data_IF_570155608274
#
_entry.id   IF_570155608274
#
_cell.length_a   1.000
_cell.length_b   1.000
_cell.length_c   1.000
_cell.angle_alpha   90.00
_cell.angle_beta   90.00
_cell.angle_gamma   90.00
#
_symmetry.space_group_name_H-M   'P 1'
#
loop_
_entity.id
_entity.type
_entity.pdbx_description
1 polymer ?
#
# COMPACT_ATOMS: atom_id res chain seq x y z
N UNK A 1 55.00 41.85 -17.26
CA UNK A 1 54.25 41.34 -16.21
C UNK A 1 52.43 41.71 -16.34
N UNK A 2 52.23 40.24 -16.20
CA UNK A 2 51.06 39.69 -16.86
C UNK A 2 50.41 38.70 -15.48
N UNK A 3 49.31 38.71 -14.89
CA UNK A 3 48.51 38.36 -14.27
C UNK A 3 47.42 37.23 -14.37
N UNK A 4 48.10 36.11 -14.38
CA UNK A 4 46.97 35.07 -14.44
C UNK A 4 46.28 34.79 -13.08
N UNK A 5 44.87 35.14 -12.98
CA UNK A 5 43.79 35.18 -12.44
C UNK A 5 43.78 33.60 -12.30
N UNK A 6 43.29 32.94 -11.08
CA UNK A 6 42.88 31.54 -11.08
C UNK A 6 41.64 31.76 -10.65
N UNK A 7 40.70 30.94 -11.80
CA UNK A 7 38.91 30.20 -11.29
C UNK A 7 38.56 29.92 -10.12
N UNK A 8 38.01 30.66 -9.23
CA UNK A 8 36.85 30.57 -8.17
C UNK A 8 36.48 28.94 -8.24
N UNK A 9 36.25 27.90 -7.83
CA UNK A 9 35.44 27.26 -7.54
C UNK A 9 34.23 27.82 -6.98
N UNK A 10 32.99 27.91 -7.44
CA UNK A 10 31.79 27.83 -6.52
C UNK A 10 31.46 26.52 -6.39
N UNK A 11 31.21 26.93 -5.33
CA UNK A 11 30.71 25.39 -4.40
C UNK A 11 29.10 25.42 -4.31
N UNK A 12 29.05 24.86 -5.59
CA UNK A 12 27.50 24.42 -5.39
C UNK A 12 27.19 23.64 -4.83
N UNK A 13 26.31 23.75 -4.00
CA UNK A 13 25.62 23.26 -3.17
C UNK A 13 24.55 22.40 -4.23
N UNK A 14 24.93 20.98 -4.85
CA UNK A 14 23.69 20.03 -5.25
C UNK A 14 22.94 19.59 -4.05
N UNK A 15 21.83 19.65 -3.88
CA UNK A 15 20.98 19.24 -3.17
C UNK A 15 21.48 17.74 -3.04
N UNK A 16 21.01 17.19 -1.34
CA UNK A 16 20.24 16.17 -1.08
C UNK A 16 20.43 15.13 -1.62
N UNK A 17 21.24 13.93 -1.95
CA UNK A 17 21.02 13.02 -2.34
C UNK A 17 20.08 12.17 -1.62
N UNK A 18 19.18 12.58 -1.89
CA UNK A 18 17.78 11.18 -0.97
C UNK A 18 17.49 10.17 -1.97
N UNK A 19 18.99 9.70 -2.84
CA UNK A 19 18.83 7.88 -3.99
C UNK A 19 19.46 7.49 -2.63
N UNK A 20 18.77 7.03 -1.64
CA UNK A 20 19.24 5.97 -0.69
C UNK A 20 18.94 4.80 -0.96
N UNK A 21 19.56 4.41 -2.21
CA UNK A 21 19.67 2.78 -2.21
C UNK A 21 18.72 1.73 -1.68
N UNK A 22 17.49 0.55 -2.21
CA UNK A 22 17.39 -0.02 -1.69
C UNK A 22 18.67 -0.94 -1.72
N UNK A 23 19.54 -1.15 -0.62
CA UNK A 23 20.47 -2.12 -0.21
C UNK A 23 19.96 -4.08 -0.26
N UNK A 24 20.83 -4.47 -1.02
CA UNK A 24 20.38 -5.81 -0.82
C UNK A 24 20.12 -6.34 0.78
N UNK A 25 20.55 -5.84 2.14
CA UNK A 25 20.59 -5.67 3.80
C UNK A 25 18.59 -5.24 3.50
N UNK A 26 18.29 -4.51 3.28
CA UNK A 26 16.64 -3.51 3.68
C UNK A 26 15.64 -4.66 3.07
N UNK A 27 15.87 -6.14 2.49
CA UNK A 27 15.06 -7.06 2.66
C UNK A 27 15.42 -8.36 3.45
N UNK A 28 14.67 -8.84 4.39
CA UNK A 28 14.90 -9.47 5.72
C UNK A 28 14.75 -11.19 4.71
N UNK A 29 13.58 -11.57 4.14
CA UNK A 29 13.24 -13.03 3.47
C UNK A 29 12.16 -12.71 2.69
N UNK A 30 12.39 -13.35 1.60
CA UNK A 30 11.22 -13.66 0.46
C UNK A 30 10.51 -15.25 0.63
N UNK A 31 9.41 -15.49 0.56
CA UNK A 31 9.23 -16.52 1.04
C UNK A 31 7.62 -16.49 -0.66
N UNK A 32 7.12 -18.00 -0.50
CA UNK A 32 5.89 -18.29 -1.56
C UNK A 32 4.96 -18.10 -0.24
N UNK A 33 3.81 -17.50 -0.61
CA UNK A 33 2.79 -17.40 0.35
C UNK A 33 1.53 -18.09 -0.61
N UNK A 34 0.68 -19.13 0.69
CA UNK A 34 -0.24 -19.77 0.46
C UNK A 34 -0.18 -21.07 0.93
N UNK A 35 -1.03 -22.00 0.68
CA UNK A 35 -1.27 -23.15 1.27
C UNK A 35 -0.28 -24.06 0.26
N UNK A 36 0.56 -25.08 0.85
CA UNK A 36 0.85 -25.95 0.06
C UNK A 36 0.39 -26.52 -0.78
N UNK A 37 0.54 -26.77 -2.42
CA UNK A 37 -0.37 -27.47 -3.16
C UNK A 37 -0.50 -28.65 -2.92
N UNK A 38 -1.43 -29.64 -3.29
CA UNK A 38 -1.05 -31.32 -3.44
C UNK A 38 -0.78 -31.70 -4.65
N UNK A 39 0.37 -32.66 -5.44
CA UNK A 39 0.24 -32.43 -6.36
C UNK A 39 -1.13 -33.30 -7.12
N UNK A 40 -1.56 -32.42 -8.09
CA UNK A 40 -2.28 -32.91 -9.08
C UNK A 40 -1.62 -32.96 -10.39
N UNK A 41 -2.13 -33.39 -11.33
CA UNK A 41 -2.25 -33.31 -13.08
C UNK A 41 -1.82 -32.41 -13.17
N UNK A 42 -0.67 -32.21 -14.27
CA UNK A 42 -0.02 -31.03 -14.88
C UNK A 42 -1.37 -29.91 -15.50
N UNK A 43 -1.62 -29.35 -15.16
CA UNK A 43 -2.38 -27.92 -15.69
C UNK A 43 -1.89 -27.57 -16.80
N UNK A 44 -2.46 -27.21 -17.88
CA UNK A 44 -1.86 -25.96 -18.93
C UNK A 44 -1.04 -24.58 -18.40
N UNK A 45 -1.38 -24.35 -17.11
CA UNK A 45 -1.21 -23.04 -16.75
C UNK A 45 -0.05 -23.39 -14.94
N UNK A 46 1.05 -23.06 -15.09
CA UNK A 46 1.45 -22.53 -13.94
C UNK A 46 0.95 -22.16 -12.96
N UNK A 47 0.31 -22.34 -12.30
CA UNK A 47 -0.24 -21.24 -11.41
C UNK A 47 1.07 -21.34 -9.99
N UNK A 48 1.79 -20.06 -10.21
CA UNK A 48 2.88 -19.61 -9.02
C UNK A 48 2.02 -18.99 -8.39
N UNK A 49 2.91 -19.44 -7.03
CA UNK A 49 2.28 -18.81 -5.98
C UNK A 49 2.79 -17.25 -6.01
N UNK A 50 2.16 -16.88 -5.32
CA UNK A 50 2.60 -15.24 -4.91
C UNK A 50 3.71 -14.98 -4.18
N UNK A 51 4.60 -14.43 -4.26
CA UNK A 51 5.81 -14.19 -3.20
C UNK A 51 5.43 -12.98 -2.16
N UNK A 52 5.92 -13.05 -0.93
CA UNK A 52 6.20 -12.54 0.20
C UNK A 52 7.12 -12.14 0.36
N UNK A 53 7.18 -10.70 0.59
CA UNK A 53 8.75 -10.25 1.15
C UNK A 53 8.77 -9.44 2.60
N UNK A 54 9.31 -9.85 3.29
CA UNK A 54 9.39 -9.38 4.58
C UNK A 54 11.13 -8.18 4.50
N UNK A 55 10.28 -7.19 5.06
CA UNK A 55 11.74 -6.07 5.08
C UNK A 55 11.74 -5.55 6.44
N UNK A 56 13.25 -5.44 6.24
CA UNK A 56 14.11 -4.98 7.86
C UNK A 56 13.40 -4.28 8.53
N UNK A 57 12.71 -3.23 8.28
CA UNK A 57 11.97 -2.02 8.80
C UNK A 57 10.90 -2.03 8.35
N UNK A 58 9.54 -1.45 9.01
CA UNK A 58 8.33 -1.19 8.52
C UNK A 58 8.37 0.45 7.43
N UNK A 59 10.10 1.06 8.00
CA UNK A 59 9.57 1.88 6.56
C UNK A 59 10.27 1.96 5.58
N UNK A 60 11.22 0.94 5.54
CA UNK A 60 11.61 0.39 4.13
C UNK A 60 10.48 -0.55 3.34
N UNK A 61 9.78 -1.17 3.91
CA UNK A 61 8.32 -1.71 3.28
C UNK A 61 7.65 -0.46 2.43
N UNK A 62 7.49 0.70 3.59
CA UNK A 62 6.54 2.06 3.19
C UNK A 62 7.40 2.64 1.77
N UNK A 63 8.72 3.02 1.70
CA UNK A 63 9.09 3.79 0.98
C UNK A 63 9.12 2.69 -0.07
N UNK A 64 9.08 1.09 -0.73
CA UNK A 64 9.18 0.53 -1.49
C UNK A 64 7.79 0.66 -2.24
N UNK A 65 6.31 -0.30 -1.11
CA UNK A 65 5.17 0.46 -1.78
C UNK A 65 4.86 1.68 -2.17
N UNK A 66 5.84 2.96 -1.89
CA UNK A 66 5.30 4.27 -2.22
C UNK A 66 5.93 4.77 -3.84
N UNK A 67 7.26 3.87 -3.43
CA UNK A 67 7.94 3.84 -5.21
C UNK A 67 7.15 2.99 -6.08
N UNK A 68 6.43 2.11 -5.68
CA UNK A 68 5.45 1.05 -6.73
C UNK A 68 4.33 1.71 -7.07
N UNK A 69 3.80 2.44 -6.01
CA UNK A 69 2.54 3.24 -6.34
C UNK A 69 3.16 4.29 -7.89
N UNK A 70 3.85 5.06 -7.54
CA UNK A 70 4.12 5.94 -8.37
C UNK A 70 4.62 5.74 -9.21
N UNK A 71 4.95 4.40 -9.74
CA UNK A 71 5.08 3.61 -11.88
C UNK A 71 4.16 3.43 -11.98
N UNK A 72 2.92 3.23 -11.37
CA UNK A 72 1.48 2.60 -11.60
C UNK A 72 1.62 1.27 -12.68
N UNK A 73 2.45 0.96 -13.59
CA UNK A 73 2.75 -0.36 -14.23
C UNK A 73 4.01 -1.09 -14.33
N UNK A 74 3.79 -1.59 -13.34
CA UNK A 74 5.33 -2.84 -12.92
C UNK A 74 4.88 -3.71 -14.04
N UNK A 75 5.94 -4.21 -14.95
CA UNK A 75 6.03 -5.44 -16.03
C UNK A 75 6.58 -6.47 -15.80
N UNK A 76 6.48 -7.89 -15.95
CA UNK A 76 7.96 -8.28 -15.71
C UNK A 76 9.06 -8.66 -16.73
N UNK A 77 9.18 -6.89 -17.65
CA UNK A 77 9.66 -7.43 -19.05
C UNK A 77 11.31 -7.49 -18.42
N UNK A 78 11.61 -6.89 -17.40
CA UNK A 78 13.05 -7.34 -16.70
C UNK A 78 13.14 -8.49 -15.85
N UNK A 79 12.38 -9.51 -15.81
CA UNK A 79 12.25 -10.83 -15.71
C UNK A 79 11.90 -11.91 -17.05
N UNK A 80 12.52 -12.76 -16.94
CA UNK A 80 12.90 -13.97 -18.00
C UNK A 80 10.92 -15.21 -17.51
N UNK A 81 10.07 -13.85 -17.64
CA UNK A 81 8.90 -14.75 -17.49
C UNK A 81 8.29 -13.35 -18.75
N UNK A 82 6.52 -14.40 -18.87
CA UNK A 82 5.75 -13.81 -19.96
C UNK A 82 5.47 -12.65 -19.26
N UNK A 83 5.00 -11.79 -20.47
CA UNK A 83 4.64 -10.40 -20.35
C UNK A 83 3.64 -10.32 -19.36
N UNK A 84 3.14 -9.78 -18.33
CA UNK A 84 2.24 -10.03 -16.73
C UNK A 84 2.78 -8.51 -16.30
N UNK A 85 1.57 -8.05 -15.90
CA UNK A 85 1.12 -7.09 -14.64
C UNK A 85 1.50 -7.38 -13.49
N UNK A 86 2.48 -6.67 -12.78
CA UNK A 86 2.73 -7.16 -11.43
C UNK A 86 2.10 -6.13 -10.22
N UNK A 87 1.17 -6.83 -9.60
CA UNK A 87 0.79 -6.02 -8.24
C UNK A 87 1.41 -5.96 -7.12
N UNK A 88 1.90 -4.66 -6.64
CA UNK A 88 2.56 -4.68 -5.23
C UNK A 88 1.19 -4.48 -3.86
N UNK A 89 1.04 -5.49 -3.05
CA UNK A 89 0.60 -5.16 -2.06
C UNK A 89 0.53 -5.37 -0.88
N UNK A 90 0.19 -4.75 0.06
CA UNK A 90 0.74 -4.57 1.86
C UNK A 90 0.09 -5.95 2.35
N UNK A 91 1.22 -6.69 2.97
CA UNK A 91 0.77 -8.17 3.42
C UNK A 91 0.20 -7.33 4.94
N UNK A 92 -1.76 -7.40 5.35
CA UNK A 92 -2.12 -7.38 6.41
C UNK A 92 -2.11 -8.69 7.30
N UNK A 93 -1.94 -8.32 8.73
CA UNK A 93 -2.31 -9.28 9.79
C UNK A 93 -3.10 -10.06 9.58
N UNK A 94 -3.96 -11.17 9.84
CA UNK A 94 -4.78 -11.74 10.00
C UNK A 94 -6.46 -10.79 10.58
N UNK A 95 -6.25 -10.40 11.58
CA UNK A 95 -7.07 -9.36 12.44
C UNK A 95 -6.81 -8.01 11.08
N UNK A 96 -6.23 -7.50 10.84
CA UNK A 96 -6.38 -6.34 9.98
C UNK A 96 -7.20 -6.57 8.54
N UNK A 97 -6.82 -8.20 8.14
CA UNK A 97 -7.40 -8.37 7.00
C UNK A 97 -9.37 -8.75 7.53
N UNK A 98 -9.76 -9.05 8.15
CA UNK A 98 -10.69 -9.23 8.87
C UNK A 98 -11.47 -7.97 9.06
N UNK A 99 -10.75 -6.83 9.78
CA UNK A 99 -11.02 -5.33 9.95
C UNK A 99 -11.30 -4.77 8.84
N UNK A 100 -10.44 -5.08 7.64
CA UNK A 100 -11.14 -4.71 6.26
C UNK A 100 -11.76 -4.73 5.52
N UNK A 101 -12.02 -6.46 5.23
CA UNK A 101 -13.29 -6.76 5.49
C UNK A 101 -14.54 -6.17 5.82
N UNK A 102 -14.44 -6.44 7.21
CA UNK A 102 -15.53 -5.40 7.50
C UNK A 102 -15.78 -3.86 7.69
N UNK A 103 -14.55 -3.19 7.62
CA UNK A 103 -14.83 -2.05 7.33
C UNK A 103 -15.13 -1.60 5.97
N UNK A 104 -14.91 -2.18 4.41
CA UNK A 104 -15.24 -2.89 3.18
C UNK A 104 -16.76 -2.49 3.02
N UNK A 105 -17.04 -3.45 4.10
CA UNK A 105 -18.56 -3.70 3.74
C UNK A 105 -19.91 -2.90 4.68
N UNK A 106 -19.14 -2.07 5.62
CA UNK A 106 -19.65 -1.75 6.27
C UNK A 106 -19.54 0.79 5.28
N UNK A 107 -18.50 0.59 4.75
CA UNK A 107 -18.15 1.66 3.97
C UNK A 107 -19.75 2.03 2.72
N UNK A 108 -19.93 0.64 2.44
CA UNK A 108 -20.98 0.18 1.17
C UNK A 108 -22.39 0.51 2.13
N UNK A 109 -22.16 0.20 3.03
CA UNK A 109 -23.87 0.20 3.58
C UNK A 109 -24.34 1.31 4.00
N UNK A 110 -22.90 1.98 4.70
CA UNK A 110 -23.47 3.77 5.34
C UNK A 110 -23.28 4.86 4.30
N UNK A 111 -22.77 4.42 3.25
CA UNK A 111 -22.60 5.65 2.08
C UNK A 111 -21.27 6.37 2.20
N UNK A 112 -20.11 5.66 2.41
CA UNK A 112 -18.58 6.45 2.63
C UNK A 112 -18.13 5.18 1.10
N UNK A 113 -18.02 6.87 0.27
CA UNK A 113 -16.70 6.66 -1.08
C UNK A 113 -15.93 5.93 -0.95
N UNK A 114 -14.93 5.72 0.04
CA UNK A 114 -13.55 5.28 0.15
C UNK A 114 -12.89 4.56 1.47
N UNK A 115 -12.61 3.46 0.88
CA UNK A 115 -11.68 2.29 1.96
C UNK A 115 -10.76 1.92 1.41
N UNK A 116 -9.73 2.68 2.11
CA UNK A 116 -8.05 2.14 1.77
C UNK A 116 -7.52 1.57 2.80
N UNK A 117 -6.08 0.85 2.44
CA UNK A 117 -5.19 0.68 3.14
C UNK A 117 -3.45 1.47 3.30
N UNK A 118 -3.37 1.92 3.77
CA UNK A 118 -1.82 2.70 3.91
C UNK A 118 -1.10 2.32 5.38
N UNK A 119 0.10 2.44 5.28
CA UNK A 119 1.05 1.92 6.04
C UNK A 119 0.30 0.69 6.88
N UNK A 120 0.07 -0.27 6.98
CA UNK A 120 -0.87 -1.04 8.15
C UNK A 120 -2.16 -0.49 8.31
N UNK A 121 -2.66 0.91 8.15
CA UNK A 121 -3.58 1.43 8.83
C UNK A 121 -4.71 1.18 8.09
N UNK A 122 -6.26 1.04 8.65
CA UNK A 122 -6.93 1.00 7.25
C UNK A 122 -8.05 2.42 7.99
N UNK A 123 -8.28 2.74 6.46
CA UNK A 123 -8.74 4.39 6.24
C UNK A 123 -10.24 3.93 5.76
N UNK A 124 -10.86 5.24 6.48
CA UNK A 124 -12.00 5.54 5.28
C UNK A 124 -12.55 6.76 5.02
N UNK A 125 -13.26 7.14 4.21
CA UNK A 125 -13.53 9.06 4.19
C UNK A 125 -15.20 8.13 3.31
N UNK A 126 -15.96 9.23 3.88
CA UNK A 126 -17.15 9.76 3.21
C UNK A 126 -17.46 10.26 2.14
N UNK A 127 -16.66 11.30 1.78
CA UNK A 127 -16.66 12.02 0.35
C UNK A 127 -15.55 12.43 0.39
N UNK A 128 -15.11 13.06 -1.10
CA UNK A 128 -13.80 13.59 -1.07
C UNK A 128 -13.95 15.18 -0.30
N UNK A 129 -12.61 15.66 0.27
CA UNK A 129 -12.88 16.99 1.07
C UNK A 129 -13.06 16.24 2.37
N UNK A 130 -14.09 15.47 2.77
CA UNK A 130 -13.90 15.23 4.45
C UNK A 130 -12.59 14.58 4.92
N UNK A 131 -12.02 14.48 5.91
CA UNK A 131 -11.20 13.36 7.06
C UNK A 131 -10.98 12.31 6.67
N UNK A 132 -9.97 11.40 6.42
CA UNK A 132 -9.93 10.38 6.03
C UNK A 132 -9.62 9.96 7.58
N UNK A 133 -10.53 8.72 7.91
CA UNK A 133 -11.03 8.08 9.41
C UNK A 133 -10.33 7.20 9.86
N UNK A 134 -8.98 7.22 10.39
CA UNK A 134 -8.57 5.65 10.59
C UNK A 134 -8.97 4.29 11.87
N UNK A 135 -9.39 3.27 11.03
CA UNK A 135 -10.20 2.31 12.05
C UNK A 135 -8.97 1.19 12.55
N UNK A 136 -9.08 1.34 13.95
CA UNK A 136 -7.97 0.12 14.71
C UNK A 136 -8.44 -0.81 14.49
N UNK A 137 -9.74 -1.53 15.27
CA UNK A 137 -10.06 -2.03 15.47
C UNK A 137 -11.80 -2.54 15.26
N UNK A 138 -12.59 -3.49 15.74
CA UNK A 138 -13.88 -3.64 15.41
C UNK A 138 -15.10 -2.69 15.83
N UNK A 139 -14.84 -2.45 17.03
CA UNK A 139 -15.45 -1.40 17.62
C UNK A 139 -15.93 0.16 17.04
N UNK A 140 -14.10 0.56 17.22
CA UNK A 140 -14.25 1.49 16.50
C UNK A 140 -14.62 1.54 15.22
N UNK A 141 -14.76 0.57 14.63
CA UNK A 141 -15.52 0.73 13.08
C UNK A 141 -16.96 0.71 13.32
N UNK A 142 -17.72 0.28 14.39
CA UNK A 142 -18.90 0.59 14.88
C UNK A 142 -19.34 2.32 15.24
N UNK A 143 -18.38 2.41 16.58
CA UNK A 143 -18.19 3.51 17.27
C UNK A 143 -18.44 4.95 15.71
N UNK A 144 -17.33 4.55 14.75
CA UNK A 144 -17.05 5.98 13.90
C UNK A 144 -18.12 5.71 13.02
N UNK A 145 -18.73 4.96 12.47
CA UNK A 145 -19.80 4.58 11.76
C UNK A 145 -21.18 5.05 12.24
N UNK A 146 -21.81 4.46 13.52
CA UNK A 146 -22.95 5.25 13.82
C UNK A 146 -22.78 6.53 13.90
N UNK A 147 -21.92 7.37 14.41
CA UNK A 147 -21.35 9.08 14.43
C UNK A 147 -21.89 9.42 13.08
N UNK A 148 -21.48 8.67 12.11
CA UNK A 148 -22.09 9.65 10.75
C UNK A 148 -23.30 9.50 10.04
N UNK A 149 -24.27 8.69 10.85
CA UNK A 149 -25.72 8.71 9.87
C UNK A 149 -26.08 10.42 10.16
N UNK A 150 -26.35 10.55 9.11
CA UNK A 150 -27.65 11.87 8.79
C UNK A 150 -28.50 11.59 9.81
N UNK A 151 -29.44 12.28 10.84
CA UNK A 151 -30.47 11.96 11.33
C UNK A 151 -31.56 11.09 10.43
N UNK A 152 -32.32 10.82 11.05
CA UNK A 152 -33.38 9.80 10.35
C UNK A 152 -34.51 11.10 9.90
N UNK A 153 -35.17 11.28 8.77
CA UNK A 153 -36.09 11.90 8.45
C UNK A 153 -37.03 10.97 9.02
N UNK A 154 -37.81 11.41 10.09
CA UNK A 154 -39.24 11.23 10.34
C UNK A 154 -40.03 11.09 9.09
N UNK A 155 -40.46 10.30 8.90
CA UNK A 155 -41.68 9.82 7.61
C UNK A 155 -42.72 10.34 8.98
N UNK A 156 -43.59 11.10 8.46
CA UNK A 156 -44.70 11.77 8.62
C UNK A 156 -45.68 11.11 8.27
N UNK A 157 -46.68 10.22 8.90
CA UNK A 157 -47.64 9.59 8.11
C UNK A 157 -48.79 10.67 7.41
N UNK A 158 -49.11 10.74 6.62
CA UNK A 158 -50.38 11.23 5.62
C UNK A 158 -51.68 10.80 5.86
#
# INVERSE_FOLDING_TARGET
MSTKRKPTAHRTSDGLQNRRNNREQDVDFVTRVGPRRQKKPPQLTPQTREPGCAFRTPYKRDEFLKSCENRRSLTSTDIEADLRNIYVNERLTPANRQLFRAARNATKEYGYKYCWVRDGAILIRKQEGNPAIHIQNMEDLERRIVRAQPASTDTVPA
#
